data_IF_158572591403
#
_entry.id   IF_158572591403
#
_cell.length_a   1.000
_cell.length_b   1.000
_cell.length_c   1.000
_cell.angle_alpha   90.00
_cell.angle_beta   90.00
_cell.angle_gamma   90.00
#
_symmetry.space_group_name_H-M   'P 1'
#
loop_
_entity.id
_entity.type
_entity.pdbx_description
1 polymer ?
#
# COMPACT_ATOMS: atom_id res chain seq x y z
N UNK A 1 -60.51 -21.99 0.12
CA UNK A 1 -59.37 -21.38 -0.65
C UNK A 1 -58.80 -20.18 0.23
N UNK A 2 -59.79 -19.36 0.78
CA UNK A 2 -59.01 -18.34 2.04
C UNK A 2 -58.34 -19.01 3.27
N UNK A 3 -58.25 -20.22 3.81
CA UNK A 3 -57.53 -20.42 5.09
C UNK A 3 -56.16 -20.73 4.60
N UNK A 4 -56.32 -20.89 3.69
CA UNK A 4 -54.40 -21.32 3.06
C UNK A 4 -53.52 -20.30 2.83
N UNK A 5 -53.69 -19.10 2.43
CA UNK A 5 -53.61 -17.93 2.02
C UNK A 5 -53.37 -16.97 3.71
N UNK A 6 -54.00 -17.24 4.71
CA UNK A 6 -53.83 -17.18 6.15
C UNK A 6 -52.64 -17.68 6.53
N UNK A 7 -52.56 -19.23 6.28
CA UNK A 7 -51.21 -20.01 6.93
C UNK A 7 -50.14 -20.03 6.28
N UNK A 8 -50.18 -19.62 4.77
CA UNK A 8 -48.62 -18.93 3.71
C UNK A 8 -48.85 -17.63 4.46
N UNK A 9 -49.59 -16.41 4.72
CA UNK A 9 -48.90 -14.85 5.31
C UNK A 9 -48.40 -15.43 6.45
N UNK A 10 -48.67 -16.14 7.38
CA UNK A 10 -48.20 -16.60 8.89
C UNK A 10 -47.27 -17.15 9.25
N UNK A 11 -46.93 -18.24 8.05
CA UNK A 11 -46.04 -18.31 7.81
C UNK A 11 -44.62 -17.45 7.21
N UNK A 12 -45.12 -16.74 6.22
CA UNK A 12 -43.84 -15.56 5.66
C UNK A 12 -43.83 -14.86 6.78
N UNK A 13 -44.86 -14.46 8.21
CA UNK A 13 -44.28 -13.58 8.62
C UNK A 13 -43.33 -13.88 9.90
N UNK A 14 -43.53 -15.00 10.11
CA UNK A 14 -42.49 -16.03 11.14
C UNK A 14 -41.16 -15.82 10.53
N UNK A 15 -41.19 -16.33 9.31
CA UNK A 15 -40.12 -16.15 8.44
C UNK A 15 -39.39 -14.86 8.62
N UNK A 16 -40.21 -13.63 8.00
CA UNK A 16 -39.62 -12.54 7.74
C UNK A 16 -38.90 -11.66 9.63
N UNK A 17 -39.86 -12.51 10.81
CA UNK A 17 -39.67 -12.39 12.29
C UNK A 17 -37.87 -12.72 12.65
N UNK A 18 -37.75 -13.90 12.03
CA UNK A 18 -36.61 -15.20 11.95
C UNK A 18 -35.55 -14.72 11.60
N UNK A 19 -35.66 -13.82 10.31
CA UNK A 19 -34.98 -13.12 9.11
C UNK A 19 -34.57 -11.83 10.16
N UNK A 20 -35.27 -10.60 10.75
CA UNK A 20 -35.28 -9.72 11.25
C UNK A 20 -34.30 -10.05 12.59
N UNK A 21 -34.70 -10.56 13.55
CA UNK A 21 -34.01 -10.93 14.55
C UNK A 21 -32.55 -11.70 14.73
N UNK A 22 -31.82 -12.08 13.39
CA UNK A 22 -30.76 -12.53 12.72
C UNK A 22 -30.01 -11.47 12.77
N UNK A 23 -30.60 -10.64 11.46
CA UNK A 23 -30.11 -9.54 11.28
C UNK A 23 -29.85 -8.15 12.19
N UNK A 24 -30.49 -7.95 13.66
CA UNK A 24 -30.38 -7.58 14.43
C UNK A 24 -29.62 -7.93 15.28
N UNK A 25 -29.52 -9.46 15.27
CA UNK A 25 -28.27 -10.16 16.15
C UNK A 25 -27.03 -9.77 15.89
N UNK A 26 -26.45 -10.00 14.26
CA UNK A 26 -25.36 -9.69 13.55
C UNK A 26 -24.73 -8.09 13.93
N UNK A 27 -25.82 -7.22 13.23
CA UNK A 27 -25.56 -5.88 13.75
C UNK A 27 -24.96 -5.36 14.96
N UNK A 28 -25.63 -5.94 16.05
CA UNK A 28 -25.42 -5.91 17.30
C UNK A 28 -24.30 -6.56 17.44
N UNK A 29 -23.84 -7.82 17.47
CA UNK A 29 -22.67 -8.38 17.62
C UNK A 29 -21.45 -7.53 17.06
N UNK A 30 -21.50 -7.12 15.31
CA UNK A 30 -21.05 -6.54 14.60
C UNK A 30 -20.47 -4.83 15.68
N UNK A 31 -20.87 -4.05 16.04
CA UNK A 31 -20.66 -3.06 17.12
C UNK A 31 -19.71 -3.25 18.11
N UNK A 32 -20.78 -4.25 18.96
CA UNK A 32 -19.81 -4.93 20.21
C UNK A 32 -18.07 -5.26 19.75
N UNK A 33 -18.21 -5.81 18.53
CA UNK A 33 -16.58 -6.47 18.20
C UNK A 33 -15.99 -5.34 17.70
N UNK A 34 -16.72 -4.76 17.24
CA UNK A 34 -15.73 -3.00 16.43
C UNK A 34 -15.54 -2.34 18.02
N UNK A 35 -16.35 -2.25 18.71
CA UNK A 35 -16.50 -1.50 19.99
C UNK A 35 -15.02 -1.51 21.11
N UNK A 36 -14.94 -3.04 20.67
CA UNK A 36 -14.06 -3.72 21.86
C UNK A 36 -12.57 -3.46 20.93
N UNK A 37 -12.32 -3.98 19.78
CA UNK A 37 -11.07 -3.58 19.12
C UNK A 37 -10.90 -1.89 19.39
N UNK A 38 -11.36 -1.53 19.01
CA UNK A 38 -11.30 0.56 18.99
C UNK A 38 -10.72 0.60 20.53
N UNK A 39 -11.32 -0.31 21.36
CA UNK A 39 -10.57 0.24 22.76
C UNK A 39 -9.56 -0.43 22.91
N UNK A 40 -9.29 -1.40 22.47
CA UNK A 40 -7.98 -2.71 22.36
C UNK A 40 -6.32 -1.53 21.47
N UNK A 41 -6.95 -0.70 20.49
CA UNK A 41 -6.21 -0.21 19.66
C UNK A 41 -6.14 1.84 20.47
N UNK A 42 -7.21 1.84 21.62
CA UNK A 42 -6.56 3.28 22.40
C UNK A 42 -7.08 4.36 21.52
N UNK A 43 -8.52 3.49 20.56
CA UNK A 43 -9.50 4.63 19.24
C UNK A 43 -10.40 4.89 20.05
N UNK A 44 -11.11 5.97 19.95
CA UNK A 44 -12.42 6.29 20.18
C UNK A 44 -13.96 5.35 19.15
N UNK A 45 -14.92 5.33 20.14
CA UNK A 45 -16.17 4.38 19.26
C UNK A 45 -17.04 5.23 19.21
N UNK A 46 -17.77 5.59 18.42
CA UNK A 46 -18.87 6.64 17.68
C UNK A 46 -19.83 5.39 17.33
N UNK A 47 -21.23 5.40 17.73
CA UNK A 47 -22.26 4.48 16.49
C UNK A 47 -22.17 4.65 15.36
N UNK A 48 -22.68 6.15 15.26
CA UNK A 48 -23.17 6.51 14.19
C UNK A 48 -22.75 7.89 13.90
N UNK A 49 -22.34 8.65 12.80
CA UNK A 49 -21.76 9.59 12.47
C UNK A 49 -22.73 9.97 10.64
N UNK A 50 -23.40 11.17 10.72
CA UNK A 50 -23.09 12.06 9.12
C UNK A 50 -22.69 12.85 8.93
N UNK A 51 -21.55 13.46 9.72
CA UNK A 51 -20.48 13.99 8.70
C UNK A 51 -19.59 13.70 8.46
N UNK A 52 -19.05 12.94 8.76
CA UNK A 52 -17.82 11.79 8.52
C UNK A 52 -17.64 11.61 7.01
N UNK A 53 -18.85 10.95 6.78
CA UNK A 53 -18.84 10.58 4.55
C UNK A 53 -18.59 12.52 4.17
N UNK A 54 -19.51 13.39 4.30
CA UNK A 54 -19.52 14.22 3.68
C UNK A 54 -17.90 14.51 2.74
N UNK A 55 -17.03 14.24 3.75
CA UNK A 55 -15.28 14.27 3.73
C UNK A 55 -14.73 13.74 2.47
N UNK A 56 -15.32 12.73 2.14
CA UNK A 56 -14.98 12.11 0.57
C UNK A 56 -15.78 11.90 -0.24
N UNK A 57 -15.51 11.85 -1.52
CA UNK A 57 -16.44 11.50 -2.58
C UNK A 57 -16.36 10.34 -3.80
N UNK A 58 -15.39 10.00 -3.69
CA UNK A 58 -15.05 8.75 -4.70
C UNK A 58 -14.96 7.46 -4.06
N UNK A 59 -15.08 6.61 -4.76
CA UNK A 59 -14.21 4.85 -4.82
C UNK A 59 -16.18 4.66 -4.25
N UNK A 60 -16.40 3.94 -3.06
CA UNK A 60 -17.23 2.90 -2.80
C UNK A 60 -18.33 4.40 -2.29
N UNK A 61 -17.71 5.35 -2.01
CA UNK A 61 -18.93 6.53 -1.53
C UNK A 61 -19.48 7.30 -2.84
N UNK A 62 -19.08 7.42 -3.80
CA UNK A 62 -19.74 7.63 -5.33
C UNK A 62 -20.91 6.53 -5.49
N UNK A 63 -20.98 5.42 -5.16
CA UNK A 63 -21.78 4.56 -5.27
C UNK A 63 -23.03 4.73 -4.28
N UNK A 64 -22.86 5.16 -2.90
CA UNK A 64 -23.83 5.13 -1.92
C UNK A 64 -24.38 6.67 -2.06
N UNK A 65 -25.39 6.91 -1.43
CA UNK A 65 -26.10 8.48 -1.44
C UNK A 65 -25.70 8.89 -0.02
N UNK A 66 -26.90 9.53 0.31
CA UNK A 66 -26.43 10.11 1.43
C UNK A 66 -27.11 9.72 2.83
N UNK A 67 -26.27 8.60 2.77
CA UNK A 67 -26.61 7.61 4.03
C UNK A 67 -25.11 7.92 5.45
N UNK A 68 -26.13 7.42 6.65
CA UNK A 68 -25.04 7.66 7.91
C UNK A 68 -23.87 6.36 7.75
N UNK A 69 -22.77 6.51 8.18
CA UNK A 69 -21.37 5.90 8.79
C UNK A 69 -22.07 5.17 9.78
N UNK A 70 -21.77 4.00 10.38
CA UNK A 70 -22.20 3.26 11.33
C UNK A 70 -20.82 2.71 11.80
N UNK A 71 -21.20 2.24 13.32
CA UNK A 71 -19.65 1.89 13.99
C UNK A 71 -18.24 2.43 13.86
N UNK A 72 -18.51 3.83 14.00
CA UNK A 72 -17.31 4.85 13.33
C UNK A 72 -16.27 4.53 14.52
N UNK A 73 -14.86 4.21 14.23
CA UNK A 73 -13.60 4.54 15.10
C UNK A 73 -12.66 5.44 14.55
N UNK A 74 -13.07 6.42 15.34
CA UNK A 74 -11.50 7.52 15.29
C UNK A 74 -10.10 7.29 16.15
N UNK A 75 -9.02 7.46 15.36
CA UNK A 75 -8.08 7.07 15.76
C UNK A 75 -6.94 7.87 15.10
N UNK A 76 -5.52 7.88 15.90
CA UNK A 76 -4.16 7.91 15.30
C UNK A 76 -3.44 7.32 15.02
N UNK A 77 -3.02 7.26 13.81
CA UNK A 77 -1.43 6.36 13.91
C UNK A 77 -0.57 7.44 13.34
N UNK A 78 0.92 7.36 14.01
CA UNK A 78 2.38 8.11 13.61
C UNK A 78 1.70 9.79 13.78
N UNK A 79 0.72 10.31 14.12
CA UNK A 79 -0.07 11.13 14.51
C UNK A 79 -0.90 11.81 13.31
N UNK A 80 -1.09 10.72 12.30
CA UNK A 80 -2.00 10.72 11.26
C UNK A 80 -3.60 10.26 11.61
N UNK A 81 -4.46 11.17 11.43
CA UNK A 81 -5.89 10.37 11.76
C UNK A 81 -6.59 9.39 10.92
N UNK A 82 -6.96 8.45 11.45
CA UNK A 82 -7.49 7.19 10.67
C UNK A 82 -9.25 7.15 11.17
N UNK A 83 -9.87 7.41 10.05
CA UNK A 83 -11.30 6.89 10.32
C UNK A 83 -11.44 5.12 10.09
N UNK A 84 -12.20 4.82 11.03
CA UNK A 84 -12.79 3.14 10.40
C UNK A 84 -14.12 2.97 10.27
N UNK A 85 -15.20 3.10 9.28
CA UNK A 85 -16.33 3.43 9.23
C UNK A 85 -17.10 2.04 8.39
N UNK A 86 -18.74 1.69 8.65
CA UNK A 86 -19.53 0.70 7.89
C UNK A 86 -20.45 1.81 7.56
N UNK A 87 -20.44 1.29 5.89
CA UNK A 87 -21.16 2.12 4.94
C UNK A 87 -22.12 0.98 5.06
N UNK A 88 -23.48 2.13 5.17
CA UNK A 88 -24.74 0.73 5.18
C UNK A 88 -25.13 -0.79 4.70
N UNK A 89 -24.15 -1.59 4.98
CA UNK A 89 -24.07 -3.00 4.33
C UNK A 89 -23.10 -3.31 2.97
N UNK A 90 -22.67 -2.35 2.55
CA UNK A 90 -21.67 -2.00 1.36
C UNK A 90 -20.56 -2.39 1.55
N UNK A 91 -20.36 -1.67 2.98
CA UNK A 91 -18.55 -1.77 2.99
C UNK A 91 -18.17 -1.21 3.99
N UNK A 92 -16.91 -2.05 4.93
CA UNK A 92 -16.35 -1.21 6.04
C UNK A 92 -15.17 -0.23 4.88
N UNK A 93 -15.27 0.69 5.29
CA UNK A 93 -14.24 1.95 4.90
C UNK A 93 -13.15 1.81 5.78
N UNK A 94 -11.75 2.13 5.43
CA UNK A 94 -10.41 2.62 6.48
C UNK A 94 -10.13 3.72 5.76
N UNK A 95 -10.30 4.97 6.39
CA UNK A 95 -10.00 6.40 5.63
C UNK A 95 -8.33 6.73 6.93
N UNK A 96 -7.05 7.06 6.39
CA UNK A 96 -5.82 7.51 6.66
C UNK A 96 -5.41 8.76 5.99
N UNK A 97 -5.50 9.84 6.89
CA UNK A 97 -5.16 11.12 6.51
C UNK A 97 -3.36 10.93 6.19
N UNK A 98 -3.37 11.55 4.98
CA UNK A 98 -2.07 11.87 4.25
C UNK A 98 -1.78 13.51 4.67
N UNK A 99 0.20 13.06 4.84
CA UNK A 99 0.39 13.99 5.17
C UNK A 99 0.84 15.48 4.55
N UNK A 100 1.05 14.67 2.98
CA UNK A 100 0.87 15.53 1.77
C UNK A 100 0.16 15.21 0.50
N UNK A 101 -0.74 16.43 0.81
CA UNK A 101 -2.00 16.34 -0.45
C UNK A 101 -1.69 16.08 -1.91
N UNK A 102 -2.52 15.73 -2.43
CA UNK A 102 -2.42 15.28 -4.47
C UNK A 102 -3.82 15.34 -4.89
N UNK A 103 -3.79 16.18 -5.68
CA UNK A 103 -4.57 16.19 -7.22
C UNK A 103 -5.23 15.05 -7.98
N UNK A 104 -4.12 14.10 -7.78
CA UNK A 104 -3.84 12.82 -8.33
C UNK A 104 -4.74 11.53 -7.88
N UNK A 105 -5.41 11.43 -8.33
CA UNK A 105 -6.48 9.94 -7.83
C UNK A 105 -6.10 8.50 -8.71
N UNK A 106 -5.82 7.56 -7.59
CA UNK A 106 -5.46 6.46 -8.00
C UNK A 106 -6.45 5.24 -7.63
N UNK A 107 -6.83 4.65 -8.05
CA UNK A 107 -7.52 3.66 -7.47
C UNK A 107 -7.21 2.24 -8.33
N UNK A 108 -7.13 1.87 -7.38
CA UNK A 108 -6.65 0.33 -7.21
C UNK A 108 -7.82 -0.87 -6.56
N UNK A 109 -8.72 -1.44 -7.53
CA UNK A 109 -9.49 -2.62 -7.30
C UNK A 109 -9.55 -3.86 -7.87
N UNK A 110 -9.82 -4.55 -7.07
CA UNK A 110 -10.01 -6.45 -7.67
C UNK A 110 -10.85 -6.17 -8.61
N UNK A 111 -9.95 -7.54 -9.76
CA UNK A 111 -10.66 -7.69 -11.22
C UNK A 111 -12.04 -8.29 -11.03
N UNK A 112 -13.31 -7.89 -11.80
CA UNK A 112 -14.35 -7.82 -11.84
C UNK A 112 -15.31 -7.05 -10.91
N UNK A 113 -14.82 -6.68 -9.86
CA UNK A 113 -14.79 -5.18 -9.35
C UNK A 113 -15.87 -3.94 -10.78
N UNK A 114 -16.93 -3.61 -10.94
CA UNK A 114 -17.26 -2.47 -12.00
C UNK A 114 -16.23 -1.36 -11.77
N UNK A 115 -16.07 -0.70 -12.59
CA UNK A 115 -15.04 0.35 -13.04
C UNK A 115 -15.78 1.44 -12.44
N UNK A 116 -14.53 2.27 -11.87
CA UNK A 116 -15.19 3.66 -11.58
C UNK A 116 -16.11 4.74 -12.10
N UNK A 117 -16.98 4.92 -11.61
CA UNK A 117 -18.01 5.51 -12.07
C UNK A 117 -17.99 7.44 -12.93
N UNK A 118 -16.96 7.32 -12.00
CA UNK A 118 -16.15 8.88 -12.66
C UNK A 118 -15.77 9.07 -14.04
N UNK A 119 -15.86 9.94 -14.59
CA UNK A 119 -16.02 10.00 -16.08
C UNK A 119 -14.11 10.76 -16.04
N UNK A 120 -13.65 11.61 -15.31
CA UNK A 120 -12.35 11.70 -15.09
C UNK A 120 -11.01 10.92 -15.07
N UNK A 121 -11.53 9.76 -14.75
CA UNK A 121 -10.27 8.89 -14.57
C UNK A 121 -10.62 7.63 -15.34
N UNK A 122 -9.06 6.93 -16.12
CA UNK A 122 -9.25 6.06 -17.02
C UNK A 122 -8.45 5.17 -16.73
N UNK A 123 -8.33 3.73 -17.22
CA UNK A 123 -8.01 2.60 -17.17
C UNK A 123 -6.59 2.55 -17.22
N UNK A 124 -5.38 2.50 -16.27
CA UNK A 124 -4.32 2.13 -16.73
C UNK A 124 -3.61 0.73 -17.42
N UNK A 125 -4.27 -0.10 -16.24
CA UNK A 125 -3.42 -1.32 -16.67
C UNK A 125 -4.16 -2.19 -15.67
N UNK A 126 -3.72 -3.62 -15.55
CA UNK A 126 -4.21 -4.85 -14.84
C UNK A 126 -2.38 -5.21 -14.13
N UNK A 127 -2.68 -5.37 -12.82
CA UNK A 127 -1.39 -5.68 -12.00
C UNK A 127 -1.81 -6.85 -11.42
N UNK A 128 -1.42 -8.08 -11.44
CA UNK A 128 -1.93 -9.35 -10.62
C UNK A 128 -3.42 -9.26 -10.60
N UNK A 129 -4.05 -9.58 -9.65
CA UNK A 129 -5.22 -9.77 -9.05
C UNK A 129 -5.99 -8.69 -8.94
N UNK A 130 -5.84 -6.80 -10.17
CA UNK A 130 -6.22 -5.96 -9.19
C UNK A 130 -6.00 -5.35 -10.87
N UNK A 131 -6.73 -4.13 -10.74
CA UNK A 131 -7.04 -3.16 -12.39
C UNK A 131 -6.71 -1.47 -11.29
N UNK A 132 -5.72 -0.87 -12.17
CA UNK A 132 -5.27 0.18 -11.56
C UNK A 132 -6.27 1.40 -12.57
N UNK A 133 -6.88 2.22 -11.83
CA UNK A 133 -7.64 3.59 -12.50
C UNK A 133 -6.51 4.71 -11.85
N UNK A 134 -6.80 5.85 -13.05
CA UNK A 134 -6.03 7.30 -12.28
C UNK A 134 -6.56 8.46 -13.35
N UNK A 135 -6.60 9.47 -12.66
CA UNK A 135 -7.11 10.58 -13.09
C UNK A 135 -6.12 11.18 -14.28
N UNK A 136 -4.57 10.93 -13.71
CA UNK A 136 -3.69 11.11 -14.82
C UNK A 136 -2.91 9.98 -14.66
N UNK A 137 -2.78 9.20 -16.35
CA UNK A 137 -1.83 8.31 -16.44
C UNK A 137 -0.40 8.24 -15.70
N UNK A 138 0.34 9.30 -16.49
CA UNK A 138 1.88 9.59 -16.34
C UNK A 138 2.09 9.41 -14.68
N UNK A 139 1.46 10.10 -13.89
CA UNK A 139 1.76 10.54 -12.32
C UNK A 139 1.39 9.02 -12.25
N UNK A 140 0.35 7.95 -12.62
CA UNK A 140 0.03 6.66 -11.91
C UNK A 140 1.45 5.92 -12.60
N UNK A 141 1.42 6.39 -13.87
CA UNK A 141 2.39 5.00 -14.03
C UNK A 141 3.97 5.24 -13.61
N UNK A 142 4.55 6.71 -13.05
CA UNK A 142 5.55 6.77 -12.20
C UNK A 142 5.08 6.12 -10.73
N UNK A 143 4.00 6.06 -10.75
CA UNK A 143 3.79 5.50 -9.02
C UNK A 143 3.59 3.90 -9.07
N UNK A 144 3.09 3.03 -10.05
CA UNK A 144 3.37 1.99 -10.34
C UNK A 144 4.65 1.52 -10.48
N UNK A 145 5.65 1.10 -9.62
CA UNK A 145 6.77 0.64 -9.21
C UNK A 145 6.77 -0.60 -8.93
N UNK A 146 8.03 -1.17 -9.19
CA UNK A 146 8.27 -2.77 -8.59
C UNK A 146 7.41 -2.93 -7.21
N UNK A 147 7.36 -2.15 -6.39
CA UNK A 147 6.56 -2.00 -4.77
C UNK A 147 5.17 -1.94 -5.19
N UNK A 148 4.62 -0.91 -5.69
CA UNK A 148 2.92 -0.83 -6.41
C UNK A 148 2.74 -2.81 -7.08
N UNK A 149 3.56 -2.98 -8.04
CA UNK A 149 3.22 -4.72 -8.38
C UNK A 149 3.29 -5.42 -7.17
N UNK A 150 4.38 -5.43 -6.71
CA UNK A 150 4.56 -6.68 -5.35
C UNK A 150 3.18 -6.35 -4.57
N UNK A 151 2.77 -5.13 -3.83
CA UNK A 151 1.79 -4.90 -3.07
C UNK A 151 0.49 -5.31 -3.91
N UNK A 152 0.58 -4.86 -4.85
CA UNK A 152 -1.20 -5.48 -5.53
C UNK A 152 -1.00 -7.12 -5.50
N UNK A 153 -0.11 -7.79 -5.46
CA UNK A 153 -0.08 -9.18 -5.57
C UNK A 153 0.07 -9.77 -4.54
N UNK A 154 0.68 -8.98 -3.06
CA UNK A 154 0.78 -9.25 -1.74
C UNK A 154 -0.83 -8.76 -0.78
N UNK A 155 -1.08 -7.86 -1.38
CA UNK A 155 -2.01 -7.21 -0.46
C UNK A 155 -3.88 -7.91 -0.24
N UNK A 156 -4.10 -8.46 0.67
CA UNK A 156 -5.19 -9.00 0.88
C UNK A 156 -6.40 -9.20 -0.10
N UNK A 157 -6.82 -10.17 -0.24
CA UNK A 157 -8.25 -9.89 -1.19
C UNK A 157 -9.51 -9.19 -0.76
N UNK A 158 -9.53 -9.04 1.07
CA UNK A 158 -10.38 -8.58 2.03
C UNK A 158 -10.69 -6.89 1.39
N UNK A 159 -8.93 -6.41 0.60
CA UNK A 159 -8.77 -4.96 0.45
C UNK A 159 -9.71 -5.42 -1.33
N UNK A 160 -10.27 -4.85 -1.00
CA UNK A 160 -11.56 -4.93 -2.31
C UNK A 160 -11.27 -3.54 -3.41
N UNK A 161 -11.07 -2.55 -2.82
CA UNK A 161 -10.99 -1.35 -3.33
C UNK A 161 -10.00 0.02 -2.25
N UNK A 162 -9.13 0.36 -3.23
CA UNK A 162 -8.20 1.12 -2.37
C UNK A 162 -7.82 2.31 -3.45
N UNK A 163 -8.20 3.14 -2.38
CA UNK A 163 -7.89 4.75 -3.76
C UNK A 163 -7.79 5.41 -3.03
N UNK A 164 -7.17 6.67 -3.43
CA UNK A 164 -6.72 8.08 -2.60
C UNK A 164 -8.14 9.20 -3.50
N UNK A 165 -7.98 10.27 -1.89
CA UNK A 165 -8.57 11.32 -2.43
C UNK A 165 -7.01 12.36 -2.32
N UNK A 166 -7.57 13.61 -2.12
CA UNK A 166 -6.37 14.86 -2.16
C UNK A 166 -5.98 14.72 -0.80
N UNK A 167 -6.40 14.65 0.42
CA UNK A 167 -5.73 14.53 1.58
C UNK A 167 -5.81 13.07 2.34
N UNK A 168 -6.27 12.00 1.67
CA UNK A 168 -6.90 11.03 2.41
C UNK A 168 -6.53 9.58 1.49
N UNK A 169 -6.56 8.64 2.11
CA UNK A 169 -6.22 7.29 1.07
C UNK A 169 -7.31 6.13 2.01
N UNK A 170 -7.76 5.26 1.30
CA UNK A 170 -9.13 4.85 1.77
C UNK A 170 -8.93 2.97 1.54
N UNK A 171 -9.45 2.81 2.24
CA UNK A 171 -9.33 0.96 1.45
C UNK A 171 -10.80 0.60 2.20
N UNK A 172 -11.52 0.20 0.89
CA UNK A 172 -13.03 -0.75 1.45
C UNK A 172 -12.30 -1.77 1.53
N UNK A 173 -13.33 -2.49 2.41
CA UNK A 173 -13.48 -4.05 2.98
C UNK A 173 -14.78 -4.69 3.09
N UNK A 174 -15.16 -6.18 3.02
CA UNK A 174 -16.47 -6.36 2.97
C UNK A 174 -17.10 -6.08 4.40
N UNK A 175 -18.42 -5.88 4.51
CA UNK A 175 -18.76 -5.32 5.33
C UNK A 175 -18.65 -6.40 6.82
N UNK A 176 -18.36 -8.16 6.30
CA UNK A 176 -18.40 -8.90 7.12
C UNK A 176 -17.18 -9.57 7.71
N UNK A 177 -16.07 -8.38 7.71
CA UNK A 177 -14.56 -8.31 7.97
C UNK A 177 -14.79 -8.48 9.55
N UNK A 178 -13.46 -9.20 9.53
CA UNK A 178 -13.20 -9.84 10.99
C UNK A 178 -12.23 -8.77 11.52
N UNK A 179 -11.90 -8.82 13.11
CA UNK A 179 -10.92 -8.00 13.87
C UNK A 179 -9.41 -8.42 12.91
N UNK A 180 -9.20 -9.35 12.41
CA UNK A 180 -8.05 -9.44 12.05
C UNK A 180 -7.95 -9.31 11.12
N UNK A 181 -8.71 -8.80 10.15
CA UNK A 181 -8.98 -8.21 9.03
C UNK A 181 -8.97 -6.41 8.84
N UNK A 182 -9.04 -6.19 10.26
CA UNK A 182 -9.18 -4.79 10.02
C UNK A 182 -7.89 -4.36 10.56
N UNK A 183 -7.56 -5.22 11.11
CA UNK A 183 -5.89 -4.96 11.89
C UNK A 183 -4.87 -4.97 10.46
N UNK A 184 -5.16 -6.02 9.51
CA UNK A 184 -4.66 -5.95 8.42
C UNK A 184 -4.63 -5.24 7.38
N UNK A 185 -6.21 -4.64 7.20
CA UNK A 185 -6.45 -3.58 6.15
C UNK A 185 -5.84 -1.84 6.85
N UNK A 186 -5.56 -1.43 7.99
CA UNK A 186 -4.79 -0.97 8.74
C UNK A 186 -3.58 -0.88 8.15
N UNK A 187 -2.89 -2.14 8.06
CA UNK A 187 -1.73 -2.06 7.78
C UNK A 187 -1.47 -2.08 5.80
N UNK A 188 -2.62 -2.52 5.14
CA UNK A 188 -2.32 -2.15 3.96
C UNK A 188 -2.89 -1.10 3.00
N UNK A 189 -3.67 0.03 4.23
CA UNK A 189 -3.86 1.34 3.39
C UNK A 189 -2.72 2.20 4.27
N UNK A 190 -2.03 2.11 5.14
CA UNK A 190 -0.24 2.62 5.55
C UNK A 190 0.52 2.23 4.61
N UNK A 191 0.63 0.62 4.00
CA UNK A 191 1.26 0.43 2.71
C UNK A 191 1.46 1.05 1.39
N UNK A 192 0.15 1.33 1.13
CA UNK A 192 -0.55 2.04 -0.16
C UNK A 192 -0.03 3.32 0.19
N UNK A 193 -0.67 4.44 0.69
CA UNK A 193 -0.48 5.53 1.18
C UNK A 193 1.14 5.93 1.10
N UNK A 194 1.90 4.93 1.44
CA UNK A 194 3.56 5.09 1.46
C UNK A 194 4.26 4.76 0.17
N UNK A 195 3.29 3.93 -0.66
CA UNK A 195 3.58 3.64 -2.16
C UNK A 195 2.79 5.28 -2.84
N UNK A 196 2.06 6.27 -2.42
CA UNK A 196 1.48 7.09 -2.98
C UNK A 196 1.94 7.93 -2.47
N UNK A 197 3.12 8.41 -2.26
CA UNK A 197 3.96 9.84 -1.81
C UNK A 197 4.79 10.34 -2.77
N UNK A 198 4.89 9.10 -3.72
CA UNK A 198 5.60 9.86 -4.96
C UNK A 198 4.65 10.41 -5.58
N UNK A 199 3.33 10.55 -5.17
CA UNK A 199 2.49 11.20 -6.33
C UNK A 199 2.71 13.04 -6.32
N UNK A 200 2.64 13.75 -7.51
CA UNK A 200 2.49 15.08 -7.32
C UNK A 200 2.11 16.09 -6.28
N UNK A 201 2.58 16.52 -4.93
CA UNK A 201 1.73 17.17 -4.17
C UNK A 201 0.61 18.39 -5.01
N UNK A 202 -0.74 19.24 -4.73
CA UNK A 202 -0.92 20.03 -4.64
C UNK A 202 0.01 21.22 -5.51
N UNK A 203 -0.39 22.31 -6.58
CA UNK A 203 0.39 23.16 -6.28
C UNK A 203 0.53 23.78 -5.25
N UNK A 204 1.17 24.36 -4.46
CA UNK A 204 0.50 25.30 -3.83
C UNK A 204 0.36 26.39 -4.59
N UNK A 205 -1.08 27.16 -4.56
CA UNK A 205 -1.25 28.24 -4.72
C UNK A 205 -0.30 29.48 -3.55
N UNK A 206 0.71 30.01 -4.28
CA UNK A 206 1.80 30.52 -3.62
C UNK A 206 1.03 31.28 -2.43
N UNK A 207 0.98 31.07 -1.60
CA UNK A 207 0.23 32.25 -0.64
C UNK A 207 2.46 33.21 -0.02
N UNK A 208 2.15 33.84 -1.76
CA UNK A 208 3.40 34.99 -1.71
C UNK A 208 3.29 34.95 -2.76
N UNK A 209 1.68 35.39 -3.90
CA UNK A 209 1.62 36.41 -4.52
C UNK A 209 2.42 37.97 -3.70
N UNK A 210 3.50 38.07 -4.12
CA UNK A 210 4.55 38.80 -3.01
C UNK A 210 6.01 39.03 -3.60
N UNK A 211 6.38 38.41 -4.39
CA UNK A 211 7.51 38.79 -4.98
C UNK A 211 7.82 38.52 -6.68
N UNK A 212 7.08 39.75 -7.44
CA UNK A 212 7.53 39.04 -8.87
C UNK A 212 8.84 38.27 -9.29
N UNK A 213 8.60 37.04 -9.77
CA UNK A 213 9.59 36.13 -10.36
C UNK A 213 10.14 37.07 -11.67
N UNK A 214 11.20 37.69 -11.10
CA UNK A 214 11.53 38.79 -12.36
C UNK A 214 12.59 37.45 -13.40
N UNK A 215 11.75 37.58 -14.30
CA UNK A 215 12.42 36.88 -15.53
C UNK A 215 13.48 38.02 -15.86
N UNK A 216 14.68 37.58 -15.39
CA UNK A 216 16.08 37.05 -15.81
C UNK A 216 16.14 37.23 -17.28
N UNK A 217 15.89 38.53 -17.39
CA UNK A 217 16.22 39.08 -18.79
C UNK A 217 17.68 39.56 -18.89
N UNK A 218 18.36 38.43 -19.15
CA UNK A 218 19.98 39.07 -19.45
C UNK A 218 19.78 39.64 -20.41
N UNK A 219 19.82 40.87 -20.81
CA UNK A 219 20.34 41.93 -21.48
C UNK A 219 21.72 41.69 -21.47
N UNK A 220 22.62 42.10 -22.48
CA UNK A 220 24.23 41.85 -22.89
C UNK A 220 24.35 43.26 -22.30
N UNK A 221 25.60 43.70 -21.66
CA UNK A 221 26.51 44.66 -21.33
C UNK A 221 27.93 44.75 -20.89
N UNK A 222 28.67 43.80 -21.28
CA UNK A 222 30.30 43.74 -20.83
C UNK A 222 30.77 44.18 -22.09
N UNK A 223 31.45 45.71 -21.81
CA UNK A 223 32.39 45.75 -22.53
C UNK A 223 33.59 44.97 -23.04
N UNK A 224 34.27 44.23 -23.85
CA UNK A 224 35.67 43.57 -24.22
C UNK A 224 36.85 45.32 -23.53
N UNK A 225 37.22 44.83 -22.63
CA UNK A 225 38.52 45.53 -22.40
C UNK A 225 39.56 44.46 -23.31
N UNK A 226 40.83 45.57 -23.96
CA UNK A 226 41.80 44.98 -25.32
C UNK A 226 42.89 44.03 -24.64
N UNK A 227 43.30 43.53 -25.42
CA UNK A 227 44.52 42.51 -25.51
C UNK A 227 45.95 43.58 -25.24
N UNK A 228 46.58 43.74 -23.95
CA UNK A 228 47.81 44.37 -23.26
C UNK A 228 49.27 43.28 -23.70
N UNK A 229 49.43 43.16 -25.15
CA UNK A 229 50.31 42.30 -25.39
C UNK A 229 51.85 43.15 -23.94
N UNK A 230 52.24 41.85 -23.37
CA UNK A 230 53.61 41.97 -22.51
C UNK A 230 54.34 41.01 -22.82
N UNK A 231 55.34 41.52 -22.75
CA UNK A 231 56.63 40.80 -23.86
C UNK A 231 57.98 40.58 -22.59
N UNK A 232 57.97 39.22 -23.36
CA UNK A 232 59.55 38.53 -22.53
C UNK A 232 60.79 39.22 -22.40
N UNK A 233 61.46 39.42 -21.92
CA UNK A 233 62.77 38.99 -21.64
C UNK A 233 63.69 37.88 -20.74
N UNK A 234 64.27 36.73 -21.65
CA UNK A 234 65.34 36.42 -21.40
C UNK A 234 66.39 36.05 -20.03
N UNK A 235 67.03 35.29 -20.16
CA UNK A 235 67.78 34.53 -19.24
C UNK A 235 69.07 35.06 -18.82
N UNK A 236 69.51 34.54 -17.42
CA UNK A 236 70.95 34.06 -17.13
C UNK A 236 70.99 33.41 -15.68
N UNK A 237 72.23 32.80 -15.13
CA UNK A 237 72.66 31.61 -15.49
C UNK A 237 73.49 30.53 -14.18
N UNK A 238 73.41 29.58 -14.58
CA UNK A 238 74.22 28.96 -13.85
C UNK A 238 74.79 29.00 -12.66
N UNK A 239 75.15 28.13 -11.76
CA UNK A 239 76.23 26.84 -11.83
C UNK A 239 75.25 25.67 -10.45
N UNK A 240 75.55 24.48 -11.15
CA UNK A 240 76.50 23.42 -11.50
C UNK A 240 77.74 22.81 -10.61
N UNK A 241 77.39 21.24 -9.92
CA UNK A 241 77.78 20.50 -9.29
C UNK A 241 77.77 19.73 -9.78
N UNK A 242 78.06 19.11 -10.72
CA UNK A 242 78.36 17.18 -11.37
C UNK A 242 79.31 16.34 -10.34
N UNK A 243 78.82 15.57 -9.78
CA UNK A 243 79.79 14.39 -9.33
C UNK A 243 80.20 14.31 -8.41
N UNK A 244 79.43 13.21 -7.29
CA UNK A 244 79.83 11.89 -7.16
C UNK A 244 79.58 10.78 -7.11
N UNK A 245 79.84 9.83 -7.75
CA UNK A 245 79.74 8.48 -7.92
C UNK A 245 79.03 7.86 -7.00
N UNK A 246 78.07 6.41 -7.07
CA UNK A 246 78.18 5.78 -8.19
C UNK A 246 76.95 4.68 -7.55
N UNK A 247 76.55 3.88 -8.76
CA UNK A 247 76.46 2.17 -8.49
C UNK A 247 75.41 1.72 -7.75
N UNK A 248 74.49 1.27 -8.55
CA UNK A 248 73.56 0.11 -8.45
C UNK A 248 72.23 -0.52 -7.63
N UNK A 249 71.84 -1.52 -8.69
CA UNK A 249 70.53 -2.84 -8.59
C UNK A 249 69.12 -2.06 -8.70
N UNK A 250 68.42 -2.06 -9.51
CA UNK A 250 67.94 -3.00 -9.66
C UNK A 250 65.83 -2.98 -9.28
N UNK A 251 65.46 -3.16 -10.41
CA UNK A 251 63.66 -3.03 -10.11
C UNK A 251 63.15 -4.69 -10.12
N UNK A 252 61.91 -4.91 -9.20
CA UNK A 252 61.76 -5.87 -9.24
C UNK A 252 59.49 -5.52 -9.24
N UNK A 253 58.97 -5.17 -10.64
CA UNK A 253 58.35 -6.02 -11.64
C UNK A 253 56.98 -6.57 -10.29
N UNK A 254 56.01 -6.81 -11.00
CA UNK A 254 54.39 -6.86 -10.58
C UNK A 254 54.51 -8.46 -11.10
N UNK A 255 53.57 -9.00 -9.76
CA UNK A 255 53.41 -11.13 -10.15
C UNK A 255 52.19 -11.01 -9.75
N UNK A 256 51.28 -11.61 -10.90
CA UNK A 256 49.89 -11.98 -10.64
C UNK A 256 49.80 -13.53 -10.29
N UNK A 257 48.48 -13.93 -9.32
CA UNK A 257 48.64 -15.10 -8.69
C UNK A 257 48.15 -16.42 -9.90
N UNK A 258 48.51 -17.35 -9.90
CA UNK A 258 48.69 -18.45 -10.56
C UNK A 258 47.31 -19.44 -10.09
N UNK A 259 46.30 -19.92 -11.42
CA UNK A 259 45.41 -21.32 -11.30
C UNK A 259 46.05 -21.90 -10.86
N UNK A 260 45.27 -23.36 -10.46
CA UNK A 260 45.92 -24.41 -10.29
C UNK A 260 44.67 -25.32 -10.42
N UNK A 261 44.72 -26.33 -11.81
CA UNK A 261 44.17 -26.87 -12.52
C UNK A 261 44.08 -28.20 -12.55
N UNK A 262 43.09 -28.33 -12.15
CA UNK A 262 42.62 -30.73 -12.67
C UNK A 262 43.25 -31.73 -11.82
N UNK A 263 42.41 -32.78 -12.02
CA UNK A 263 42.03 -34.12 -13.08
C UNK A 263 41.04 -34.65 -12.29
N UNK A 264 39.63 -34.59 -12.77
CA UNK A 264 39.01 -36.03 -13.47
C UNK A 264 38.98 -37.34 -12.80
N UNK A 265 37.55 -37.88 -13.19
CA UNK A 265 36.27 -38.32 -14.08
C UNK A 265 35.79 -39.32 -13.95
N UNK A 266 34.60 -39.12 -13.86
CA UNK A 266 33.86 -40.76 -14.47
C UNK A 266 32.50 -40.45 -13.83
N UNK A 267 31.46 -40.13 -14.74
CA UNK A 267 30.70 -40.78 -15.79
C UNK A 267 29.51 -42.41 -14.84
N UNK A 268 28.62 -42.22 -15.48
CA UNK A 268 27.54 -43.79 -15.68
C UNK A 268 26.43 -43.83 -14.56
N UNK A 269 25.15 -43.89 -14.73
CA UNK A 269 23.90 -44.09 -14.48
C UNK A 269 23.32 -45.52 -14.10
N UNK A 270 22.55 -45.93 -12.76
CA UNK A 270 21.79 -46.86 -12.39
C UNK A 270 20.25 -46.54 -11.70
N UNK A 271 19.85 -47.98 -12.48
CA UNK A 271 17.70 -47.60 -12.54
C UNK A 271 17.36 -48.64 -11.18
N UNK A 272 16.35 -48.28 -10.46
CA UNK A 272 15.68 -49.23 -10.07
C UNK A 272 15.63 -49.57 -8.70
N UNK A 273 14.55 -49.29 -7.80
CA UNK A 273 14.13 -50.67 -7.69
C UNK A 273 13.09 -50.00 -6.76
N UNK A 274 11.33 -50.28 -6.84
CA UNK A 274 10.13 -50.36 -6.47
C UNK A 274 9.75 -49.85 -4.93
N UNK A 275 8.40 -49.88 -4.75
CA UNK A 275 7.36 -49.46 -3.72
C UNK A 275 7.54 -49.31 -2.23
N UNK A 276 7.18 -48.94 -1.79
CA UNK A 276 5.82 -48.89 -0.60
C UNK A 276 4.95 -48.00 -0.74
N UNK A 277 3.69 -48.80 -0.73
CA UNK A 277 2.46 -48.08 -0.83
C UNK A 277 1.76 -47.89 0.49
N UNK A 278 1.29 -46.88 1.47
CA UNK A 278 -0.13 -46.77 1.83
C UNK A 278 0.10 -47.23 3.51
N UNK A 279 0.08 -46.60 4.57
CA UNK A 279 -0.69 -46.65 5.49
C UNK A 279 -1.08 -45.01 6.55
N UNK A 280 -2.02 -44.63 6.40
CA UNK A 280 -2.57 -43.70 7.97
C UNK A 280 -3.35 -44.07 8.75
N UNK A 281 -3.67 -43.93 10.03
CA UNK A 281 -2.71 -44.29 11.56
C UNK A 281 -4.27 -45.29 12.18
N UNK A 282 -3.91 -45.49 13.04
CA UNK A 282 -4.49 -46.73 14.13
C UNK A 282 -5.61 -45.67 15.07
N UNK A 283 -6.88 -45.77 14.81
CA UNK A 283 -8.13 -45.53 15.97
C UNK A 283 -8.15 -46.48 16.57
N UNK A 284 -8.16 -46.52 17.82
CA UNK A 284 -8.60 -47.12 19.39
C UNK A 284 -8.69 -46.19 20.37
N UNK A 285 -9.45 -45.65 20.84
CA UNK A 285 -11.11 -46.47 21.89
C UNK A 285 -10.17 -47.01 23.30
N UNK A 286 -10.46 -45.69 24.52
CA UNK A 286 -10.85 -46.21 25.88
C UNK A 286 -10.18 -44.71 26.54
N UNK A 287 -10.85 -44.33 27.31
CA UNK A 287 -12.05 -44.44 27.91
C UNK A 287 -12.29 -43.73 29.29
N UNK A 288 -13.63 -43.50 29.30
CA UNK A 288 -13.81 -42.88 30.54
C UNK A 288 -13.55 -42.76 32.20
N UNK A 289 -12.98 -41.55 32.82
CA UNK A 289 -12.38 -41.37 34.04
C UNK A 289 -12.96 -40.19 34.46
N UNK A 290 -14.74 -40.28 35.35
CA UNK A 290 -15.05 -39.27 35.89
C UNK A 290 -14.55 -38.58 36.74
N UNK A 291 -14.78 -37.78 37.45
CA UNK A 291 -14.51 -36.60 38.27
C UNK A 291 -14.88 -37.09 39.59
N UNK A 292 -13.60 -37.37 40.79
CA UNK A 292 -13.70 -37.32 41.87
C UNK A 292 -13.35 -35.65 42.75
N UNK A 293 -14.32 -35.65 43.53
CA UNK A 293 -14.27 -34.36 44.49
C UNK A 293 -15.39 -34.39 45.26
N UNK A 294 -15.29 -35.43 46.16
CA UNK A 294 -15.89 -34.71 47.53
C UNK A 294 -15.47 -35.10 48.86
N UNK A 295 -14.48 -34.44 49.71
CA UNK A 295 -14.38 -34.08 50.68
C UNK A 295 -13.95 -32.75 51.46
#
# INVERSE_FOLDING_TARGET
>A
MVPLWFTLSALCFVGAGVLLYVDIDRRRGRSRRRKSWARSHGFDYERESTDVLKRWKRGVISTVGDVPAHNVVLGQIRGEAVYIFDVEEVATVIALHRKVGTNVVVDLRLKGLKEPRESDIWLLGAIGPRMVYSTNLDAARRACDRRMVTFAHTAPDCAEIMWNEQNWTLVAMPISSTRAQWDEGLRTVRQFNDLLRVLPPVPQETAEAGAPAAIRSAAPSRPLAPAGRVELPSRRSQPDVSGLLGSDVQAPRRTPQPARREQARAEGPSAGRTDNLRRPPPTGRNGNQGPNYQR
#
